data_IF_406953673822
#
_entry.id   IF_406953673822
#
_cell.length_a   1.000
_cell.length_b   1.000
_cell.length_c   1.000
_cell.angle_alpha   90.00
_cell.angle_beta   90.00
_cell.angle_gamma   90.00
#
_symmetry.space_group_name_H-M   'P 1'
#
loop_
_entity.id
_entity.type
_entity.pdbx_description
1 polymer ?
#
# COMPACT_ATOMS: atom_id res chain seq x y z
N UNK A 1 22.90 6.14 -22.18
CA UNK A 1 22.80 5.42 -21.00
C UNK A 1 21.63 5.16 -20.04
N UNK A 2 20.77 4.88 -20.71
CA UNK A 2 19.48 5.30 -20.01
C UNK A 2 18.35 3.51 -20.06
N UNK A 3 18.80 2.60 -20.64
CA UNK A 3 18.04 1.51 -20.31
C UNK A 3 17.92 1.00 -18.74
N UNK A 4 18.45 1.52 -17.73
CA UNK A 4 18.95 1.37 -16.40
C UNK A 4 18.36 1.55 -15.44
N UNK A 5 17.50 3.06 -15.62
CA UNK A 5 16.32 3.65 -14.85
C UNK A 5 15.18 3.02 -15.00
N UNK A 6 15.14 2.96 -16.47
CA UNK A 6 13.42 2.10 -16.66
C UNK A 6 13.69 0.83 -16.04
N UNK A 7 14.44 -0.27 -16.36
CA UNK A 7 14.08 -1.40 -15.40
C UNK A 7 14.37 -1.18 -13.92
N UNK A 8 14.91 -0.69 -13.52
CA UNK A 8 14.49 -0.03 -12.62
C UNK A 8 13.46 0.33 -11.70
N UNK A 9 12.37 1.18 -12.50
CA UNK A 9 11.19 1.75 -12.07
C UNK A 9 10.36 0.48 -11.75
N UNK A 10 10.66 -0.16 -13.49
CA UNK A 10 9.37 -1.60 -13.67
C UNK A 10 9.65 -2.27 -13.05
N UNK A 11 10.83 -2.62 -11.92
CA UNK A 11 10.91 -3.45 -10.92
C UNK A 11 10.57 -2.85 -9.62
N UNK A 12 10.64 -1.94 -9.61
CA UNK A 12 9.66 -1.04 -8.13
C UNK A 12 8.36 -1.41 -8.23
N UNK A 13 8.00 -1.09 -9.57
CA UNK A 13 6.22 -1.10 -9.74
C UNK A 13 6.07 -2.60 -9.51
N UNK A 14 6.63 -3.30 -9.98
CA UNK A 14 6.18 -5.31 -10.06
C UNK A 14 6.29 -5.46 -8.05
N UNK A 15 7.61 -4.78 -7.64
CA UNK A 15 7.42 -4.99 -6.05
C UNK A 15 5.70 -4.47 -5.56
N UNK A 16 6.23 -3.09 -6.15
CA UNK A 16 4.60 -2.52 -5.17
C UNK A 16 3.40 -3.42 -5.27
N UNK A 17 3.41 -4.05 -6.86
CA UNK A 17 2.04 -4.90 -7.28
C UNK A 17 2.29 -5.95 -6.35
N UNK A 18 3.48 -6.47 -5.68
CA UNK A 18 3.18 -7.65 -5.13
C UNK A 18 2.69 -7.81 -3.80
N UNK A 19 3.62 -6.67 -3.44
CA UNK A 19 3.39 -6.42 -1.87
C UNK A 19 2.61 -5.58 -1.45
N UNK A 20 2.11 -4.69 -1.92
CA UNK A 20 0.58 -4.29 -1.26
C UNK A 20 -0.36 -4.50 -0.72
N UNK A 21 -0.87 -6.12 -2.15
CA UNK A 21 -2.34 -6.90 -1.34
C UNK A 21 -1.80 -7.58 -0.43
N UNK A 22 -0.54 -8.37 -0.38
CA UNK A 22 -0.29 -8.97 0.87
C UNK A 22 -0.55 -8.44 2.52
N UNK A 23 0.22 -6.90 2.09
CA UNK A 23 -0.20 -6.01 3.48
C UNK A 23 -1.47 -5.88 3.50
N UNK A 24 -2.49 -5.53 2.69
CA UNK A 24 -3.73 -4.97 3.02
C UNK A 24 -4.31 -6.63 3.69
N UNK A 25 -3.78 -7.24 2.97
CA UNK A 25 -4.50 -9.09 3.58
C UNK A 25 -3.48 -8.98 4.55
N UNK A 26 -2.77 -8.46 5.34
CA UNK A 26 -2.50 -8.50 6.57
C UNK A 26 -2.71 -7.66 7.74
N UNK A 27 -3.00 -6.73 7.42
CA UNK A 27 -4.07 -5.51 8.28
C UNK A 27 -5.46 -6.43 8.05
N UNK A 28 -5.85 -6.88 7.08
CA UNK A 28 -7.30 -7.87 7.52
C UNK A 28 -7.09 -8.74 8.81
N UNK A 29 -6.20 -9.65 8.41
CA UNK A 29 -5.87 -10.93 9.11
C UNK A 29 -5.81 -10.18 10.80
N UNK A 30 -4.87 -8.95 10.93
CA UNK A 30 -4.25 -8.53 12.50
C UNK A 30 -5.86 -7.88 13.08
N UNK A 31 -6.98 -7.50 12.07
CA UNK A 31 -8.24 -7.29 12.54
C UNK A 31 -9.02 -8.32 13.08
N UNK A 32 -9.09 -9.18 12.25
CA UNK A 32 -9.71 -10.48 12.45
C UNK A 32 -8.95 -10.79 13.88
N UNK A 33 -7.86 -10.96 13.95
CA UNK A 33 -7.23 -11.45 15.37
C UNK A 33 -7.04 -10.78 16.08
N UNK A 34 -7.57 -9.16 16.12
CA UNK A 34 -7.37 -7.88 17.38
C UNK A 34 -5.75 -7.32 17.80
N UNK A 35 -4.91 -7.44 16.53
CA UNK A 35 -3.71 -7.78 16.75
C UNK A 35 -3.22 -6.35 16.16
N UNK A 36 -3.05 -5.22 17.11
CA UNK A 36 -3.30 -3.53 16.84
C UNK A 36 -1.54 -3.31 16.53
N UNK A 37 -0.89 -4.53 16.93
CA UNK A 37 0.69 -3.80 16.50
C UNK A 37 1.17 -4.16 15.09
N UNK A 38 0.52 -5.66 14.48
CA UNK A 38 0.33 -6.26 13.30
C UNK A 38 -0.18 -5.03 12.13
N UNK A 39 -1.37 -4.77 13.04
CA UNK A 39 -1.87 -3.42 11.66
C UNK A 39 -1.14 -2.48 11.69
N UNK A 40 -0.63 -2.15 12.73
CA UNK A 40 0.52 -0.85 12.35
C UNK A 40 1.47 -1.08 11.70
N UNK A 41 2.26 -2.15 12.05
CA UNK A 41 3.42 -2.33 11.30
C UNK A 41 3.07 -2.70 9.60
N UNK A 42 1.79 -3.55 9.14
CA UNK A 42 2.01 -3.77 7.92
C UNK A 42 1.00 -2.24 7.34
N UNK A 43 0.31 -1.10 8.25
CA UNK A 43 -0.04 -0.01 7.44
C UNK A 43 1.27 0.66 7.16
N UNK A 44 2.12 0.94 7.86
CA UNK A 44 3.37 1.59 8.45
C UNK A 44 4.04 1.31 7.03
N UNK A 45 4.40 0.06 6.82
CA UNK A 45 5.14 -0.75 5.58
C UNK A 45 4.36 -0.05 4.76
N UNK A 46 3.15 -0.33 4.21
CA UNK A 46 2.33 0.57 3.20
C UNK A 46 2.19 1.63 2.95
N UNK A 47 2.46 2.53 3.69
CA UNK A 47 2.11 3.70 3.49
C UNK A 47 3.76 4.19 3.12
N UNK A 48 4.69 3.50 3.51
CA UNK A 48 5.74 4.04 2.80
C UNK A 48 6.08 3.54 1.55
N UNK A 49 5.68 2.41 0.94
CA UNK A 49 5.43 2.14 -0.31
C UNK A 49 4.70 2.81 -1.47
N UNK A 50 3.76 3.30 -0.73
CA UNK A 50 2.33 4.21 -1.44
C UNK A 50 3.59 5.81 -1.47
N UNK A 51 4.11 6.22 -0.72
CA UNK A 51 4.78 7.32 -0.81
C UNK A 51 6.26 7.23 -1.94
N UNK A 52 6.19 6.33 -2.19
CA UNK A 52 7.34 6.30 -3.11
C UNK A 52 7.11 6.48 -4.47
N UNK A 53 5.56 6.02 -4.47
CA UNK A 53 5.24 6.20 -6.12
C UNK A 53 4.21 7.48 -5.94
N UNK A 54 4.13 8.60 -4.91
CA UNK A 54 3.38 9.69 -4.55
C UNK A 54 2.13 9.31 -4.48
N UNK A 55 1.95 7.81 -4.45
CA UNK A 55 0.06 7.76 -3.77
C UNK A 55 -0.43 8.18 -2.29
N UNK A 56 -0.27 9.50 -2.50
CA UNK A 56 -0.55 10.37 -1.52
C UNK A 56 -1.90 9.96 -0.51
N UNK A 57 -3.27 9.42 -1.50
CA UNK A 57 -4.58 8.84 -0.91
C UNK A 57 -3.97 7.50 0.05
N UNK A 58 -3.42 6.40 -0.91
CA UNK A 58 -3.20 5.34 -0.47
C UNK A 58 -2.26 5.73 1.13
N UNK A 59 -1.22 6.37 1.07
CA UNK A 59 -0.09 6.51 2.22
C UNK A 59 -1.46 7.76 3.42
N UNK A 60 -2.45 8.51 2.67
CA UNK A 60 -3.02 8.78 3.98
C UNK A 60 -4.12 7.60 4.64
N UNK A 61 -4.51 6.84 4.00
CA UNK A 61 -5.25 5.78 4.76
C UNK A 61 -4.40 5.03 5.83
N UNK A 62 -3.48 4.43 4.91
CA UNK A 62 -1.89 3.41 5.55
C UNK A 62 -1.86 4.25 7.30
N UNK A 63 -1.17 5.74 6.97
CA UNK A 63 -1.77 6.60 8.24
C UNK A 63 -2.55 6.69 9.27
N UNK A 64 -4.07 6.36 8.85
CA UNK A 64 -4.80 6.40 9.39
C UNK A 64 -5.07 5.29 10.34
N UNK A 65 -4.53 4.17 9.75
CA UNK A 65 -4.77 2.75 10.40
C UNK A 65 -3.36 2.37 11.28
N UNK A 66 -2.24 3.13 11.08
CA UNK A 66 -1.19 2.78 11.81
C UNK A 66 -1.29 3.66 12.77
N UNK A 67 -2.24 4.79 13.18
CA UNK A 67 -2.35 5.61 13.95
C UNK A 67 -3.31 4.90 15.29
N UNK A 68 -4.52 4.19 14.48
CA UNK A 68 -5.48 3.46 14.78
C UNK A 68 -4.79 1.95 15.75
N UNK A 69 -4.20 1.47 15.13
CA UNK A 69 -3.35 0.17 15.67
C UNK A 69 -2.31 1.02 16.94
N UNK A 70 -1.69 1.80 16.52
CA UNK A 70 -0.62 2.53 18.02
C UNK A 70 -1.57 3.16 18.94
N UNK A 71 -2.78 2.90 18.86
CA UNK A 71 -3.86 3.21 20.37
C UNK A 71 -4.04 2.44 20.46
N UNK A 72 -4.25 1.33 19.98
CA UNK A 72 -5.21 0.22 20.23
C UNK A 72 -6.43 0.19 19.66
N UNK A 73 -6.94 1.27 18.65
CA UNK A 73 -8.42 1.46 18.59
C UNK A 73 -8.59 1.05 17.70
N UNK A 74 -9.28 -0.78 17.24
CA UNK A 74 -9.05 -0.92 16.13
C UNK A 74 -10.79 -1.08 15.30
N UNK A 75 -11.50 -0.40 16.04
CA UNK A 75 -12.72 0.58 15.75
C UNK A 75 -12.99 1.18 14.70
N UNK A 76 -13.48 0.78 13.45
CA UNK A 76 -13.14 1.61 12.09
C UNK A 76 -12.06 1.36 11.46
N UNK A 77 -11.46 0.74 11.81
CA UNK A 77 -10.08 0.33 11.15
C UNK A 77 -10.71 -0.78 9.94
N UNK A 78 -11.24 -1.38 9.78
CA UNK A 78 -11.63 -2.52 8.58
C UNK A 78 -12.66 -1.55 7.36
N UNK A 79 -12.83 -0.65 7.79
CA UNK A 79 -13.72 0.29 6.76
C UNK A 79 -12.33 1.06 5.78
N UNK A 80 -11.55 1.59 7.22
CA UNK A 80 -10.11 2.51 6.26
C UNK A 80 -9.24 1.31 5.69
N UNK A 81 -9.21 0.06 5.92
CA UNK A 81 -8.36 -1.08 5.11
C UNK A 81 -9.26 -0.88 3.72
N UNK A 82 -10.77 -0.78 3.78
CA UNK A 82 -11.52 -1.30 2.32
C UNK A 82 -11.14 0.29 1.61
N UNK A 83 -11.05 1.12 2.58
CA UNK A 83 -10.87 2.81 1.07
C UNK A 83 -9.37 2.49 0.72
N UNK A 84 -8.54 1.78 1.78
CA UNK A 84 -7.21 1.88 1.27
C UNK A 84 -6.77 0.64 0.37
N UNK A 85 -7.89 -0.71 0.16
CA UNK A 85 -7.73 -1.37 -0.98
C UNK A 85 -8.62 -0.71 -2.51
N UNK A 86 -9.17 0.17 -2.47
CA UNK A 86 -9.60 0.93 -3.56
C UNK A 86 -8.57 1.77 -3.79
N UNK A 87 -8.07 2.74 -3.19
CA UNK A 87 -7.51 3.20 -3.73
C UNK A 87 -5.82 2.91 -4.12
N UNK A 88 -5.71 1.54 -3.34
CA UNK A 88 -4.29 0.57 -3.74
C UNK A 88 -4.58 0.36 -5.40
N UNK A 89 -6.05 -0.09 -6.16
CA UNK A 89 -6.45 -0.26 -7.19
C UNK A 89 -6.14 1.11 -7.83
N UNK A 90 -6.65 1.63 -7.43
CA UNK A 90 -6.28 3.53 -8.58
C UNK A 90 -4.90 3.34 -8.85
N UNK A 91 -3.90 3.26 -8.05
CA UNK A 91 -3.00 3.35 -8.15
C UNK A 91 -1.85 2.26 -8.55
N UNK A 92 -2.12 0.79 -9.09
CA UNK A 92 -2.20 -0.29 -9.41
C UNK A 92 -2.23 0.10 -10.95
N UNK A 93 -3.44 0.45 -11.44
CA UNK A 93 -4.17 0.94 -12.81
C UNK A 93 -3.17 1.69 -13.30
N UNK A 94 -3.21 2.93 -12.66
CA UNK A 94 -2.04 3.98 -12.81
C UNK A 94 -0.82 3.43 -13.28
N UNK A 95 0.08 3.12 -12.53
CA UNK A 95 1.58 2.60 -12.21
C UNK A 95 1.59 1.66 -13.29
N UNK A 96 0.58 0.43 -13.90
CA UNK A 96 0.31 -0.56 -14.73
C UNK A 96 0.25 0.21 -16.56
N UNK A 97 -0.30 1.84 -16.59
CA UNK A 97 -0.54 2.57 -17.61
C UNK A 97 1.02 2.83 -17.75
N UNK A 98 1.35 3.18 -16.78
CA UNK A 98 3.06 4.04 -16.81
C UNK A 98 4.01 2.63 -17.19
N UNK A 99 4.25 1.42 -16.65
CA UNK A 99 4.70 0.71 -16.99
C UNK A 99 4.54 -0.04 -18.85
N UNK A 100 3.16 0.12 -19.29
CA UNK A 100 3.31 0.04 -20.58
C UNK A 100 3.45 1.20 -21.67
N UNK A 101 3.64 2.25 -21.39
CA UNK A 101 4.93 3.21 -21.92
C UNK A 101 6.20 3.43 -21.71
N UNK A 102 6.36 2.22 -20.88
CA UNK A 102 8.10 1.96 -21.45
C UNK A 102 8.52 0.69 -21.68
N UNK A 103 6.96 0.33 -22.28
CA UNK A 103 7.50 -1.45 -22.51
C UNK A 103 7.45 -1.03 -24.34
N UNK A 104 7.35 -0.53 -25.07
CA UNK A 104 6.94 -0.11 -26.18
C UNK A 104 8.08 1.16 -26.63
#
# INVERSE_FOLDING_TARGET
MVGGEMAFLVTLIDSFMADAPKLLDQMNQALGEAKAADLKLAAHTLKSLANNFGAAQLARQCKTLEDLGRVGELNGAAEVVELAATEYEQVRLALVEIQKSYSN
#
